data_IF_019090613346
#
_entry.id   IF_019090613346
#
_cell.length_a   1.000
_cell.length_b   1.000
_cell.length_c   1.000
_cell.angle_alpha   90.00
_cell.angle_beta   90.00
_cell.angle_gamma   90.00
#
_symmetry.space_group_name_H-M   'P 1'
#
loop_
_entity.id
_entity.type
_entity.pdbx_description
1 polymer ?
#
# COMPACT_ATOMS: atom_id res chain seq x y z
N UNK A 1 -15.53 29.46 7.62
CA UNK A 1 -14.68 29.18 6.49
C UNK A 1 -15.18 29.07 4.95
N UNK A 2 -15.35 29.68 4.20
CA UNK A 2 -15.97 29.40 2.77
C UNK A 2 -16.19 27.85 2.50
N UNK A 3 -17.08 27.66 2.00
CA UNK A 3 -17.34 26.98 1.60
C UNK A 3 -16.50 25.62 0.81
N UNK A 4 -16.10 26.53 -0.52
CA UNK A 4 -15.31 26.03 -1.33
C UNK A 4 -13.58 25.57 -0.37
N UNK A 5 -13.39 25.99 0.42
CA UNK A 5 -12.27 25.80 1.27
C UNK A 5 -12.69 24.45 1.98
N UNK A 6 -13.48 23.86 2.36
CA UNK A 6 -14.04 22.25 3.07
C UNK A 6 -13.86 21.64 2.01
N UNK A 7 -14.62 21.54 0.59
CA UNK A 7 -14.73 21.20 -0.51
C UNK A 7 -13.29 20.64 -0.80
N UNK A 8 -12.36 21.87 -1.11
CA UNK A 8 -11.05 21.75 -1.24
C UNK A 8 -10.04 20.71 -0.28
N UNK A 9 -10.04 20.70 0.92
CA UNK A 9 -9.80 20.42 2.11
C UNK A 9 -9.89 18.59 1.52
N UNK A 10 -11.29 19.03 1.80
CA UNK A 10 -12.32 17.11 1.45
C UNK A 10 -11.27 16.12 0.34
N UNK A 11 -11.30 17.02 -0.98
CA UNK A 11 -10.83 16.53 -1.79
C UNK A 11 -9.38 15.82 -1.90
N UNK A 12 -8.66 16.91 -0.91
CA UNK A 12 -6.92 16.56 -0.78
C UNK A 12 -6.77 15.59 -0.21
N UNK A 13 -7.31 15.10 1.08
CA UNK A 13 -7.70 14.00 1.96
C UNK A 13 -7.82 12.76 1.16
N UNK A 14 -9.10 12.57 0.31
CA UNK A 14 -9.36 11.61 -0.50
C UNK A 14 -8.25 11.08 -1.81
N UNK A 15 -7.40 12.10 -2.16
CA UNK A 15 -6.60 12.23 -3.50
C UNK A 15 -5.19 11.36 -2.45
N UNK A 16 -5.07 11.52 -1.72
CA UNK A 16 -4.00 10.84 -0.68
C UNK A 16 -3.77 9.47 -0.20
N UNK A 17 -5.16 8.94 -0.32
CA UNK A 17 -5.06 7.22 -0.24
C UNK A 17 -4.52 6.07 -1.13
N UNK A 18 -3.11 5.71 -1.02
CA UNK A 18 -2.31 4.32 -1.09
C UNK A 18 -1.62 4.81 -2.55
N UNK A 19 -0.08 5.37 -2.03
CA UNK A 19 0.98 5.61 -2.67
C UNK A 19 1.34 4.09 -3.54
N UNK A 20 1.38 3.27 -2.89
CA UNK A 20 1.97 2.21 -3.99
C UNK A 20 1.39 0.59 -3.70
N UNK A 21 1.25 0.07 -4.29
CA UNK A 21 1.11 -1.65 -3.72
C UNK A 21 1.80 -2.29 -4.51
N UNK A 22 3.02 -3.17 -3.69
CA UNK A 22 3.85 -4.12 -4.89
C UNK A 22 3.37 -5.74 -3.97
N UNK A 23 2.89 -6.74 -5.14
CA UNK A 23 2.40 -8.08 -4.66
C UNK A 23 3.67 -8.78 -5.12
N UNK A 24 3.98 -9.79 -4.42
CA UNK A 24 4.91 -10.80 -4.85
C UNK A 24 4.25 -12.24 -4.87
N UNK A 25 4.74 -13.13 -5.95
CA UNK A 25 4.02 -14.06 -6.55
C UNK A 25 5.57 -15.27 -6.90
N UNK A 26 5.07 -16.29 -6.63
CA UNK A 26 5.85 -17.51 -6.85
C UNK A 26 5.80 -17.79 -8.49
N UNK A 27 6.13 -18.72 -8.92
CA UNK A 27 6.29 -19.60 -9.84
C UNK A 27 4.95 -20.30 -10.28
N UNK A 28 4.24 -20.45 -9.42
CA UNK A 28 2.96 -21.20 -9.96
C UNK A 28 1.64 -19.83 -9.71
N UNK A 29 2.24 -19.00 -9.68
CA UNK A 29 1.37 -17.56 -9.42
C UNK A 29 0.82 -17.12 -7.92
N UNK A 30 0.79 -18.00 -6.81
CA UNK A 30 0.32 -17.97 -6.00
C UNK A 30 1.02 -16.80 -5.10
N UNK A 31 0.42 -15.43 -4.40
CA UNK A 31 0.64 -14.40 -4.07
C UNK A 31 1.28 -14.90 -2.40
N UNK A 32 2.75 -14.29 -2.45
CA UNK A 32 3.61 -15.25 -1.22
C UNK A 32 3.77 -14.05 -0.53
N UNK A 33 3.78 -12.46 -0.63
CA UNK A 33 3.93 -11.50 -0.02
C UNK A 33 3.18 -10.14 -0.77
N UNK A 34 2.86 -9.16 0.54
CA UNK A 34 2.49 -7.83 -0.10
C UNK A 34 3.10 -6.73 0.52
N UNK A 35 3.46 -5.70 -0.19
CA UNK A 35 4.07 -4.47 0.76
C UNK A 35 3.07 -3.56 0.07
N UNK A 36 2.29 -2.63 1.11
CA UNK A 36 1.54 -1.63 1.00
C UNK A 36 1.78 -0.08 1.59
N UNK A 37 2.50 0.68 0.21
CA UNK A 37 2.84 1.99 0.42
C UNK A 37 1.73 2.74 1.03
N UNK A 38 1.41 3.65 1.98
CA UNK A 38 0.80 4.80 2.32
C UNK A 38 1.25 6.32 2.65
N UNK A 39 0.84 6.60 1.44
CA UNK A 39 1.12 8.38 1.57
C UNK A 39 0.19 9.15 2.89
N UNK A 40 0.48 9.29 3.15
CA UNK A 40 0.06 9.94 4.94
C UNK A 40 -0.21 11.31 3.93
N UNK A 41 -1.09 12.25 4.24
CA UNK A 41 -1.01 13.32 3.85
C UNK A 41 -0.63 14.50 5.27
N UNK A 42 -0.45 14.29 6.20
CA UNK A 42 0.32 14.73 7.67
C UNK A 42 0.98 14.04 8.62
N UNK A 43 1.09 13.18 8.61
CA UNK A 43 1.98 11.97 9.52
C UNK A 43 2.76 11.14 8.50
N UNK A 44 3.92 11.34 8.17
CA UNK A 44 4.75 10.65 7.22
C UNK A 44 4.16 9.75 7.19
N UNK A 45 4.09 8.87 5.48
CA UNK A 45 4.36 8.16 4.70
C UNK A 45 5.01 7.09 5.20
N UNK A 46 3.88 5.63 5.22
CA UNK A 46 4.50 4.20 5.77
C UNK A 46 4.59 3.24 4.95
N UNK A 47 4.87 2.27 5.06
CA UNK A 47 5.12 1.01 4.26
C UNK A 47 4.75 -0.22 5.20
N UNK A 48 3.62 -1.28 5.00
CA UNK A 48 2.72 -2.09 5.79
C UNK A 48 3.73 -3.37 4.74
N UNK A 49 4.16 -4.07 5.01
CA UNK A 49 5.22 -5.12 4.33
C UNK A 49 4.36 -6.46 5.18
N UNK A 50 3.46 -7.56 4.11
CA UNK A 50 3.52 -9.36 5.05
C UNK A 50 3.64 -9.91 3.75
N UNK A 51 4.37 -10.82 4.44
CA UNK A 51 5.00 -12.33 3.54
C UNK A 51 5.23 -13.38 4.36
N UNK A 52 5.35 -14.43 3.56
CA UNK A 52 5.85 -15.34 3.65
C UNK A 52 6.97 -15.80 2.85
N UNK A 53 8.13 -17.02 3.22
CA UNK A 53 8.84 -17.81 2.37
C UNK A 53 8.22 -18.56 1.58
N UNK A 54 8.02 -18.37 0.37
CA UNK A 54 7.55 -19.77 -0.42
C UNK A 54 9.19 -20.57 -0.49
N UNK A 55 8.54 -22.15 0.41
CA UNK A 55 9.38 -23.17 0.81
C UNK A 55 9.50 -23.83 -0.31
N UNK A 56 9.21 -23.69 -1.66
CA UNK A 56 9.15 -24.62 -2.84
C UNK A 56 10.73 -24.94 -3.45
N UNK A 57 11.09 -26.00 -3.23
CA UNK A 57 12.25 -26.79 -3.52
C UNK A 57 13.37 -26.37 -2.76
N UNK A 58 13.36 -26.11 -0.97
CA UNK A 58 14.21 -25.95 -0.20
C UNK A 58 14.41 -27.98 -0.07
N UNK A 59 13.76 -28.44 -0.19
CA UNK A 59 14.56 -29.97 -0.44
C UNK A 59 14.81 -30.84 -1.30
N UNK A 60 15.05 -30.01 -1.98
CA UNK A 60 16.10 -30.36 -3.81
C UNK A 60 17.35 -30.30 -3.15
#
# INVERSE_FOLDING_TARGET
MKLSTLIALAATIVLTGCASTVTTFDSHGRMIGSCKAESGFIIGGGAGCSGSANQEGRDR
#
